data_IF_554338932236
#
_entry.id   IF_554338932236
#
_cell.length_a   1.000
_cell.length_b   1.000
_cell.length_c   1.000
_cell.angle_alpha   90.00
_cell.angle_beta   90.00
_cell.angle_gamma   90.00
#
_symmetry.space_group_name_H-M   'P 1'
#
loop_
_entity.id
_entity.type
_entity.pdbx_description
1 polymer ?
#
# COMPACT_ATOMS: atom_id res chain seq x y z
N UNK A 1 -2.04 4.22 -0.17
CA UNK A 1 -3.37 4.54 0.69
C UNK A 1 -3.29 5.69 2.12
N UNK A 2 -3.63 7.03 1.54
CA UNK A 2 -3.98 8.04 2.21
C UNK A 2 -5.21 7.99 3.02
N UNK A 3 -5.42 8.34 4.29
CA UNK A 3 -7.04 8.81 4.37
C UNK A 3 -6.76 9.45 6.00
N UNK A 4 -7.64 10.90 5.87
CA UNK A 4 -7.24 11.36 7.38
C UNK A 4 -5.65 11.53 7.45
N UNK A 5 -4.97 11.66 8.58
CA UNK A 5 -3.78 11.84 9.04
C UNK A 5 -3.14 10.28 8.78
N UNK A 6 -3.57 9.15 8.82
CA UNK A 6 -3.12 8.04 8.01
C UNK A 6 -2.40 8.07 6.78
N UNK A 7 -1.48 7.58 6.81
CA UNK A 7 -0.68 6.48 5.25
C UNK A 7 -0.08 5.28 5.96
N UNK A 8 -0.69 4.56 4.77
CA UNK A 8 -0.33 2.93 4.57
C UNK A 8 0.41 2.87 3.14
N UNK A 9 1.46 2.57 3.08
CA UNK A 9 2.41 2.15 1.87
C UNK A 9 2.26 0.62 1.57
N UNK A 10 2.09 -0.05 1.02
CA UNK A 10 1.64 -0.97 0.53
C UNK A 10 3.22 -1.17 -0.68
N UNK A 11 3.81 -0.73 -1.60
CA UNK A 11 4.85 -0.81 -2.17
C UNK A 11 5.73 0.50 -2.20
N UNK A 12 7.12 0.35 -1.56
CA UNK A 12 8.12 1.01 -1.10
C UNK A 12 8.98 1.66 -2.23
N UNK A 13 9.36 2.60 -2.92
CA UNK A 13 10.36 3.38 -3.28
C UNK A 13 11.75 2.86 -2.44
N UNK A 14 12.96 2.61 -2.58
CA UNK A 14 13.82 2.01 -1.81
C UNK A 14 15.22 2.97 -2.63
N UNK A 15 14.82 3.80 -4.11
CA UNK A 15 15.99 4.39 -3.96
C UNK A 15 15.54 5.77 -3.62
N UNK A 16 17.08 6.14 -3.26
CA UNK A 16 16.79 7.61 -2.73
C UNK A 16 17.17 8.39 -4.50
N UNK A 17 16.49 9.96 -4.04
CA UNK A 17 17.41 10.88 -4.61
C UNK A 17 16.81 10.79 -6.25
N UNK A 18 17.94 10.69 -7.37
CA UNK A 18 18.02 11.61 -8.57
C UNK A 18 17.20 10.65 -9.38
N UNK A 19 17.08 10.95 -10.64
CA UNK A 19 16.43 9.63 -12.06
C UNK A 19 16.23 8.26 -11.49
N UNK A 20 17.19 8.28 -10.38
CA UNK A 20 17.33 6.01 -10.33
C UNK A 20 15.80 5.94 -9.92
N UNK A 21 15.27 7.13 -9.13
CA UNK A 21 13.92 6.97 -8.62
C UNK A 21 12.76 6.56 -9.65
N UNK A 22 13.14 6.86 -10.91
CA UNK A 22 12.26 6.73 -11.87
C UNK A 22 12.09 5.33 -12.87
N UNK A 23 13.86 5.47 -12.29
CA UNK A 23 14.30 3.87 -12.88
C UNK A 23 13.37 2.50 -12.84
N UNK A 24 14.03 2.73 -11.08
CA UNK A 24 13.99 1.63 -10.00
C UNK A 24 12.55 1.09 -10.07
N UNK A 25 11.91 -0.04 -10.10
CA UNK A 25 11.00 -0.74 -9.72
C UNK A 25 10.41 -0.44 -8.29
N UNK A 26 9.08 -0.11 -7.53
CA UNK A 26 8.74 -0.24 -6.22
C UNK A 26 9.11 -1.77 -5.36
N UNK A 27 9.35 -1.67 -4.64
CA UNK A 27 9.46 -2.94 -3.99
C UNK A 27 8.03 -3.31 -3.22
N UNK A 28 7.63 -4.43 -3.53
CA UNK A 28 6.37 -4.45 -3.02
C UNK A 28 6.63 -5.33 -1.35
N UNK A 29 5.91 -4.90 -0.27
CA UNK A 29 5.88 -5.23 1.04
C UNK A 29 4.84 -6.20 1.62
N UNK A 30 5.54 -7.36 2.33
CA UNK A 30 4.60 -8.11 3.09
C UNK A 30 3.50 -7.70 3.98
N UNK A 31 4.60 -6.68 4.51
CA UNK A 31 4.37 -6.31 5.96
C UNK A 31 4.07 -4.19 5.52
N UNK A 32 2.75 -4.33 5.07
CA UNK A 32 3.16 -2.49 4.92
C UNK A 32 3.60 -1.28 6.29
N UNK A 33 4.02 -0.04 5.75
CA UNK A 33 4.36 1.01 6.14
C UNK A 33 3.36 1.24 6.71
N UNK A 34 3.29 1.99 7.64
CA UNK A 34 2.21 3.11 8.50
C UNK A 34 2.66 4.01 9.27
N UNK A 35 2.07 5.14 8.90
CA UNK A 35 2.78 6.97 9.43
C UNK A 35 1.60 7.39 9.55
N UNK A 36 1.71 7.89 11.23
CA UNK A 36 1.05 8.99 11.18
C UNK A 36 0.87 10.48 10.84
N UNK A 37 0.97 10.86 9.88
CA UNK A 37 1.02 12.04 9.07
C UNK A 37 0.95 13.61 10.38
N UNK A 38 0.28 13.30 11.22
CA UNK A 38 0.05 14.16 12.42
C UNK A 38 1.44 14.56 13.10
N UNK A 39 1.62 13.36 13.53
CA UNK A 39 2.55 13.20 14.35
C UNK A 39 4.41 13.35 13.86
N UNK A 40 4.06 12.11 12.10
CA UNK A 40 5.45 12.49 11.97
C UNK A 40 5.10 12.98 10.46
N UNK A 41 5.10 13.80 10.04
CA UNK A 41 4.65 14.62 8.60
C UNK A 41 5.81 14.60 7.70
N UNK A 42 7.02 13.64 8.25
CA UNK A 42 7.57 13.16 7.01
C UNK A 42 7.96 11.68 6.92
N UNK A 43 7.01 11.02 7.53
CA UNK A 43 7.40 9.84 7.72
C UNK A 43 8.76 9.04 7.57
N UNK A 44 9.29 9.65 8.72
CA UNK A 44 10.67 9.17 9.05
C UNK A 44 10.55 7.85 10.19
N UNK A 45 9.44 7.66 10.96
CA UNK A 45 9.35 7.23 12.33
C UNK A 45 9.94 5.56 11.54
N UNK A 46 10.37 4.88 11.05
CA UNK A 46 10.24 3.57 10.77
C UNK A 46 12.09 3.48 10.62
N UNK A 47 12.50 4.63 10.39
CA UNK A 47 13.98 5.01 10.23
C UNK A 47 14.67 5.66 11.92
N UNK A 48 13.89 6.57 12.33
CA UNK A 48 14.52 7.22 13.41
C UNK A 48 14.09 6.93 15.04
N UNK A 49 12.93 6.36 14.91
CA UNK A 49 12.28 5.54 15.88
C UNK A 49 12.70 4.66 16.76
N UNK A 50 13.42 4.55 17.95
CA UNK A 50 13.44 2.68 18.04
C UNK A 50 12.18 2.00 18.55
N UNK A 51 11.34 2.84 18.75
CA UNK A 51 9.50 2.11 19.35
C UNK A 51 8.83 1.79 18.04
N UNK A 52 9.20 2.30 16.75
CA UNK A 52 7.70 2.68 15.68
C UNK A 52 7.48 1.21 15.38
N UNK A 53 8.17 -0.41 15.76
CA UNK A 53 7.37 -1.20 15.00
C UNK A 53 6.74 -2.20 16.40
N UNK A 54 7.15 -1.41 17.62
CA UNK A 54 6.19 -1.57 19.01
C UNK A 54 4.78 -0.98 18.73
N UNK A 55 4.76 0.25 18.23
CA UNK A 55 3.73 0.60 17.97
C UNK A 55 3.11 0.68 16.51
N UNK A 56 3.25 0.46 15.70
CA UNK A 56 3.02 -0.55 14.30
C UNK A 56 2.26 -1.60 14.56
N UNK A 57 2.91 -2.37 15.62
CA UNK A 57 2.53 -3.91 16.38
C UNK A 57 1.09 -3.61 17.15
N UNK A 58 0.70 -2.53 17.47
CA UNK A 58 -0.75 -2.21 18.68
C UNK A 58 -1.69 -1.94 17.50
N UNK A 59 -1.51 -1.17 16.39
CA UNK A 59 -2.36 -0.62 15.60
C UNK A 59 -3.12 -2.07 14.20
N UNK A 60 -3.23 -3.08 14.41
CA UNK A 60 -3.26 -3.98 13.30
C UNK A 60 -4.82 -3.89 12.42
N UNK A 61 -5.37 -2.64 13.47
CA UNK A 61 -7.07 -2.35 13.08
C UNK A 61 -6.90 -1.57 11.83
N UNK A 62 -5.87 -0.89 11.72
CA UNK A 62 -5.83 0.14 10.59
C UNK A 62 -5.82 -0.57 9.37
N UNK A 63 -4.77 -1.65 9.10
CA UNK A 63 -4.30 -2.57 8.23
C UNK A 63 -5.21 -3.10 7.59
N UNK A 64 -6.38 -4.07 8.80
CA UNK A 64 -7.09 -4.77 8.08
C UNK A 64 -8.54 -3.64 7.71
N UNK A 65 -8.77 -2.13 8.11
CA UNK A 65 -9.77 -1.34 7.87
C UNK A 65 -9.31 -0.48 6.66
N UNK A 66 -8.10 -0.61 5.92
CA UNK A 66 -7.30 0.12 4.55
C UNK A 66 -7.69 -1.01 3.67
N UNK A 67 -7.81 -2.53 3.89
CA UNK A 67 -8.30 -3.37 3.17
C UNK A 67 -9.42 -3.45 2.09
N UNK A 68 -10.41 -3.28 3.44
CA UNK A 68 -11.73 -2.79 3.27
C UNK A 68 -12.00 -1.58 2.27
N UNK A 69 -11.24 -0.09 2.47
CA UNK A 69 -11.26 0.62 1.69
C UNK A 69 -10.62 0.66 0.67
N UNK A 70 -9.42 -0.15 0.53
CA UNK A 70 -8.79 -0.48 -1.20
C UNK A 70 -9.56 -0.79 -2.13
N UNK A 71 -10.66 -2.21 -1.15
CA UNK A 71 -11.56 -2.84 -2.01
C UNK A 71 -12.32 -2.44 -2.84
N UNK A 72 -13.00 -1.12 -2.05
CA UNK A 72 -14.46 -0.54 -2.23
C UNK A 72 -13.85 0.45 -3.42
N UNK A 73 -12.54 1.45 -3.28
CA UNK A 73 -12.04 1.76 -4.32
C UNK A 73 -11.77 1.19 -5.97
N UNK A 74 -11.21 -0.05 -5.75
CA UNK A 74 -10.85 -0.90 -6.02
C UNK A 74 -12.25 -1.37 -7.32
N UNK A 75 -13.49 -1.70 -6.34
CA UNK A 75 -14.79 -1.96 -7.10
C UNK A 75 -15.00 -0.89 -8.17
N UNK A 76 -14.67 0.43 -7.81
CA UNK A 76 -15.09 1.59 -8.39
C UNK A 76 -14.45 1.24 -10.28
N UNK A 77 -13.37 0.46 -10.24
CA UNK A 77 -12.35 0.67 -11.52
C UNK A 77 -13.54 -0.67 -12.36
N UNK A 78 -14.35 -1.44 -11.91
CA UNK A 78 -15.42 -1.80 -12.49
C UNK A 78 -16.59 -0.89 -12.76
N UNK A 79 -17.03 0.02 -12.70
CA UNK A 79 -18.01 0.98 -13.06
C UNK A 79 -17.62 1.72 -14.31
N UNK A 80 -15.87 2.23 -13.88
CA UNK A 80 -15.63 3.32 -15.01
C UNK A 80 -13.59 2.51 -15.24
N UNK A 81 -14.06 1.50 -16.47
CA UNK A 81 -12.91 1.20 -16.82
C UNK A 81 -11.72 2.01 -17.41
N UNK A 82 -10.66 1.98 -16.82
CA UNK A 82 -9.89 2.60 -17.65
C UNK A 82 -9.39 2.86 -19.18
N UNK A 83 -9.78 3.65 -19.51
CA UNK A 83 -9.48 4.03 -20.84
C UNK A 83 -8.23 4.09 -21.49
N UNK A 84 -7.02 4.14 -21.44
CA UNK A 84 -6.07 3.95 -21.41
C UNK A 84 -4.83 2.58 -20.65
N UNK A 85 -4.86 1.48 -21.54
CA UNK A 85 -3.53 0.27 -21.44
C UNK A 85 -2.85 1.24 -20.61
N UNK A 86 -2.20 2.03 -19.41
CA UNK A 86 -0.57 1.78 -19.51
C UNK A 86 -0.35 0.53 -19.08
N UNK A 87 1.28 0.25 -19.32
CA UNK A 87 1.61 -0.90 -19.28
C UNK A 87 2.05 -0.73 -17.55
N UNK A 88 1.81 -0.05 -16.73
CA UNK A 88 1.54 -0.69 -15.40
C UNK A 88 0.22 -0.91 -14.90
N UNK A 89 -0.54 -2.00 -15.47
CA UNK A 89 -1.83 -1.84 -15.85
C UNK A 89 -2.45 -2.39 -14.74
N UNK A 90 -3.56 -1.66 -14.38
CA UNK A 90 -4.17 -1.66 -13.16
C UNK A 90 -5.02 -2.98 -13.65
N UNK A 91 -5.00 -3.80 -14.54
CA UNK A 91 -4.99 -5.49 -15.19
C UNK A 91 -4.85 -6.35 -14.31
N UNK A 92 -3.18 -5.64 -13.94
CA UNK A 92 -2.06 -6.70 -13.34
C UNK A 92 -2.44 -7.05 -12.13
N UNK A 93 -3.31 -5.73 -11.27
CA UNK A 93 -3.82 -5.40 -10.02
C UNK A 93 -4.78 -6.42 -9.44
N UNK A 94 -5.58 -5.88 -10.17
CA UNK A 94 -7.14 -6.74 -10.61
C UNK A 94 -6.76 -8.18 -10.64
N UNK A 95 -5.75 -8.73 -11.34
CA UNK A 95 -5.75 -10.43 -11.56
C UNK A 95 -4.73 -10.74 -10.28
N UNK A 96 -4.03 -9.55 -10.11
CA UNK A 96 -3.08 -10.74 -8.39
C UNK A 96 -3.98 -10.47 -7.33
N UNK A 97 -5.24 -9.28 -7.55
CA UNK A 97 -6.14 -9.46 -6.06
C UNK A 97 -7.29 -10.39 -6.42
N UNK A 98 -7.31 -10.83 -7.47
CA UNK A 98 -8.65 -11.51 -7.67
C UNK A 98 -7.98 -13.36 -7.30
N UNK A 99 -6.54 -13.28 -7.53
CA UNK A 99 -5.84 -14.37 -7.21
C UNK A 99 -5.39 -14.30 -6.30
N UNK A 100 -5.02 -13.33 -5.42
CA UNK A 100 -5.17 -13.33 -3.48
C UNK A 100 -6.15 -13.75 -2.93
N UNK A 101 -7.46 -13.54 -3.35
CA UNK A 101 -8.69 -13.51 -2.60
C UNK A 101 -9.34 -14.57 -3.36
N UNK A 102 -8.92 -15.50 -4.35
CA UNK A 102 -9.07 -16.50 -4.50
C UNK A 102 -8.48 -18.33 -4.28
N UNK A 103 -7.45 -18.12 -3.17
CA UNK A 103 -6.34 -18.84 -2.62
C UNK A 103 -7.75 -19.86 -1.81
N UNK A 104 -8.47 -20.62 -2.09
CA UNK A 104 -9.60 -21.29 -1.34
C UNK A 104 -8.77 -21.96 -0.17
N UNK A 105 -8.94 -22.42 0.70
CA UNK A 105 -9.19 -22.83 2.22
C UNK A 105 -8.74 -24.49 1.78
N UNK A 106 -7.60 -24.70 1.99
CA UNK A 106 -7.42 -25.87 1.49
C UNK A 106 -7.09 -26.73 3.13
N UNK A 107 -8.09 -27.50 2.90
CA UNK A 107 -8.14 -28.57 4.42
C UNK A 107 -6.59 -28.76 5.09
#
# INVERSE_FOLDING_TARGET
MRYENWKIVFEEQRAPGTMRVWAEPFTKLRVPKLFDLRSDPYERADITSNTYYDWFLSQPYLIFAAQTEVAKFLATFKEFPPRQRASFSVDQIIEEMQRSLSTPTSD
#
